data_IF_129903629817
#
_entry.id   IF_129903629817
#
_cell.length_a   1.000
_cell.length_b   1.000
_cell.length_c   1.000
_cell.angle_alpha   90.00
_cell.angle_beta   90.00
_cell.angle_gamma   90.00
#
_symmetry.space_group_name_H-M   'P 1'
#
loop_
_entity.id
_entity.type
_entity.pdbx_description
1 polymer ?
#
# COMPACT_ATOMS: atom_id res chain seq x y z
N UNK A 1 14.33 4.13 26.76
CA UNK A 1 14.55 3.87 25.08
C UNK A 1 12.63 3.76 24.91
N UNK A 2 11.63 3.26 25.47
CA UNK A 2 10.45 3.43 24.73
C UNK A 2 9.24 4.88 24.61
N UNK A 3 9.90 5.78 25.98
CA UNK A 3 9.06 6.84 26.28
C UNK A 3 9.63 7.96 25.67
N UNK A 4 11.17 8.02 24.78
CA UNK A 4 11.54 8.85 24.06
C UNK A 4 11.14 9.06 22.65
N UNK A 5 10.68 8.11 22.09
CA UNK A 5 9.90 7.65 21.03
C UNK A 5 8.35 8.16 20.89
N UNK A 6 8.02 8.04 21.74
CA UNK A 6 6.49 8.36 22.43
C UNK A 6 6.40 9.61 22.23
N UNK A 7 7.37 10.25 23.34
CA UNK A 7 6.92 11.74 23.42
C UNK A 7 7.36 12.66 21.74
N UNK A 8 8.25 12.13 21.21
CA UNK A 8 8.76 12.34 19.95
C UNK A 8 7.54 12.72 18.97
N UNK A 9 6.33 11.30 18.85
CA UNK A 9 5.05 11.13 18.54
C UNK A 9 4.24 12.51 19.20
N UNK A 10 4.00 12.40 20.26
CA UNK A 10 3.51 13.33 21.05
C UNK A 10 3.31 14.47 20.50
N UNK A 11 5.07 15.21 20.66
CA UNK A 11 4.81 16.46 20.24
C UNK A 11 5.11 16.81 18.58
N UNK A 12 5.09 15.34 17.77
CA UNK A 12 4.32 15.80 16.43
C UNK A 12 3.05 15.77 16.27
N UNK A 13 2.54 15.47 17.20
CA UNK A 13 0.86 15.51 17.10
C UNK A 13 0.14 16.91 17.77
N UNK A 14 0.99 17.29 18.34
CA UNK A 14 0.52 18.99 18.53
C UNK A 14 1.27 20.18 18.07
N UNK A 15 2.19 19.86 17.08
CA UNK A 15 3.03 20.18 16.44
C UNK A 15 3.78 21.21 17.07
N UNK A 16 4.52 20.65 17.94
CA UNK A 16 5.24 21.49 18.70
C UNK A 16 7.06 20.68 19.32
N UNK A 17 7.89 20.62 17.64
CA UNK A 17 8.98 20.02 17.58
C UNK A 17 10.07 20.72 18.19
N UNK A 18 10.93 20.46 19.00
CA UNK A 18 12.38 20.52 19.29
C UNK A 18 13.00 20.25 18.78
N UNK A 19 14.16 21.38 18.62
CA UNK A 19 15.08 21.24 17.21
C UNK A 19 15.71 19.44 17.35
N UNK A 20 16.18 19.35 19.21
CA UNK A 20 16.58 17.88 19.23
C UNK A 20 15.45 16.70 18.75
N UNK A 21 14.10 16.76 18.30
CA UNK A 21 13.59 15.79 18.22
C UNK A 21 13.33 15.72 16.56
N UNK A 22 13.60 17.05 15.99
CA UNK A 22 13.85 17.01 14.74
C UNK A 22 14.77 16.57 14.28
N UNK A 23 16.08 16.22 14.94
CA UNK A 23 17.75 16.34 15.12
C UNK A 23 16.88 14.83 14.35
N UNK A 24 16.52 13.73 15.80
CA UNK A 24 16.33 12.63 15.77
C UNK A 24 15.79 12.01 14.73
N UNK A 25 14.56 12.55 14.26
CA UNK A 25 13.83 11.97 12.90
C UNK A 25 14.48 12.03 11.48
N UNK A 26 15.94 13.07 11.72
CA UNK A 26 16.75 12.92 10.38
C UNK A 26 17.41 11.78 10.75
N UNK A 27 17.79 10.97 11.51
CA UNK A 27 18.76 10.41 11.55
C UNK A 27 17.83 9.09 11.67
N UNK A 28 16.57 8.86 11.16
CA UNK A 28 15.87 7.62 10.76
C UNK A 28 15.94 7.49 9.35
N UNK A 29 16.44 8.50 8.49
CA UNK A 29 16.91 8.14 7.24
C UNK A 29 17.76 7.51 6.54
N UNK A 30 18.09 6.59 7.50
CA UNK A 30 18.80 5.64 7.42
C UNK A 30 18.62 4.72 6.49
N UNK A 31 19.34 3.92 5.06
CA UNK A 31 18.93 2.77 5.23
C UNK A 31 18.58 1.60 5.66
N UNK A 32 17.40 0.92 5.74
CA UNK A 32 16.64 -0.40 6.48
C UNK A 32 17.50 -1.56 5.83
N UNK A 33 17.90 -2.47 6.50
CA UNK A 33 18.55 -4.02 6.13
C UNK A 33 17.17 -4.64 6.43
N UNK A 34 16.67 -5.56 5.91
CA UNK A 34 15.54 -7.03 6.27
C UNK A 34 16.08 -7.95 5.80
N UNK A 35 16.06 -9.06 6.73
CA UNK A 35 16.95 -10.43 6.53
C UNK A 35 15.86 -11.42 5.79
N UNK A 36 14.40 -10.94 6.00
CA UNK A 36 13.64 -11.93 5.52
C UNK A 36 12.85 -11.50 4.54
N UNK A 37 13.71 -11.04 3.68
CA UNK A 37 13.38 -10.47 2.18
C UNK A 37 11.50 -9.69 2.03
N UNK A 38 11.22 -9.09 3.44
CA UNK A 38 9.89 -7.99 3.20
C UNK A 38 10.14 -6.55 3.10
N UNK A 39 10.33 -6.27 2.01
CA UNK A 39 10.83 -4.68 2.54
C UNK A 39 9.76 -4.38 3.01
N UNK A 40 10.05 -2.72 3.42
CA UNK A 40 9.56 -1.54 4.28
C UNK A 40 8.22 -1.39 3.50
N UNK A 41 6.99 -1.16 4.27
CA UNK A 41 5.92 -0.42 3.60
C UNK A 41 6.45 1.11 3.44
N UNK A 42 6.28 1.52 2.13
CA UNK A 42 6.38 3.14 1.72
C UNK A 42 5.37 3.98 1.69
N UNK A 43 5.03 5.39 2.71
CA UNK A 43 4.33 5.84 2.92
C UNK A 43 4.70 7.43 1.90
N UNK A 44 3.19 7.45 0.90
CA UNK A 44 3.38 8.57 0.08
C UNK A 44 2.06 9.29 0.59
N UNK A 45 1.77 10.37 0.18
CA UNK A 45 0.87 11.06 0.47
C UNK A 45 -0.20 11.69 -0.42
N UNK A 46 0.07 11.26 -2.07
CA UNK A 46 -1.03 11.20 -2.94
C UNK A 46 -0.73 9.40 -3.38
N UNK A 47 -2.75 9.24 -3.69
CA UNK A 47 -2.67 7.58 -4.42
C UNK A 47 -1.81 7.50 -5.12
N UNK A 48 -2.06 8.77 -6.42
CA UNK A 48 -0.95 8.36 -7.75
C UNK A 48 0.70 8.38 -7.17
N UNK A 49 0.97 8.57 -6.53
CA UNK A 49 2.17 7.99 -6.55
C UNK A 49 2.65 6.81 -5.10
N UNK A 50 1.73 6.12 -4.78
CA UNK A 50 1.90 4.92 -3.99
C UNK A 50 1.49 3.96 -5.30
N UNK A 51 0.74 4.22 -6.23
CA UNK A 51 0.26 3.50 -7.66
C UNK A 51 1.38 3.28 -8.46
N UNK A 52 2.13 4.52 -8.47
CA UNK A 52 3.21 4.40 -8.98
C UNK A 52 4.61 3.63 -8.71
N UNK A 53 4.76 3.75 -7.30
CA UNK A 53 5.58 2.94 -6.63
C UNK A 53 5.40 1.72 -6.45
N UNK A 54 4.12 1.19 -6.35
CA UNK A 54 3.97 -0.60 -6.62
C UNK A 54 4.00 -0.64 -7.46
N UNK A 55 3.68 -0.45 -8.72
CA UNK A 55 3.70 -0.68 -9.82
C UNK A 55 4.99 -0.98 -10.37
N UNK A 56 5.96 -0.03 -10.20
CA UNK A 56 7.27 -0.27 -10.38
C UNK A 56 7.87 -1.44 -9.79
N UNK A 57 7.60 -1.75 -8.20
CA UNK A 57 8.20 -2.56 -7.40
C UNK A 57 7.64 -3.59 -7.72
N UNK A 58 6.28 -3.92 -8.38
CA UNK A 58 5.65 -5.02 -8.94
C UNK A 58 6.69 -5.91 -10.22
N UNK A 59 6.75 -4.48 -11.24
CA UNK A 59 7.96 -5.13 -12.52
C UNK A 59 8.99 -5.52 -12.14
N UNK A 60 9.84 -5.02 -10.65
CA UNK A 60 11.40 -5.96 -10.66
C UNK A 60 10.79 -7.22 -9.93
N UNK A 61 9.74 -7.22 -9.42
CA UNK A 61 9.83 -9.01 -9.00
C UNK A 61 9.83 -9.95 -9.89
N UNK A 62 10.75 -10.99 -9.38
CA UNK A 62 11.16 -12.06 -10.56
C UNK A 62 9.85 -12.71 -11.01
N UNK A 63 9.12 -13.24 -9.47
CA UNK A 63 7.79 -13.82 -9.88
C UNK A 63 6.97 -13.75 -11.13
N UNK A 64 6.44 -15.16 -11.54
CA UNK A 64 5.25 -14.88 -12.49
C UNK A 64 4.22 -13.74 -12.14
N UNK A 65 3.51 -13.06 -13.10
CA UNK A 65 2.20 -12.42 -13.06
C UNK A 65 0.89 -13.18 -12.57
N UNK A 66 0.61 -12.60 -11.70
CA UNK A 66 -1.07 -13.13 -11.68
C UNK A 66 -1.85 -12.14 -11.50
N UNK A 67 -3.33 -12.70 -12.82
CA UNK A 67 -4.17 -10.96 -12.21
C UNK A 67 -5.29 -11.41 -12.35
N UNK A 68 -5.99 -10.79 -11.36
CA UNK A 68 -7.13 -11.12 -10.13
C UNK A 68 -7.88 -9.63 -10.79
N UNK A 69 -9.14 -10.20 -11.67
CA UNK A 69 -10.49 -9.59 -12.08
C UNK A 69 -11.44 -9.40 -10.92
N UNK A 70 -11.79 -7.92 -10.69
CA UNK A 70 -13.20 -8.15 -10.10
C UNK A 70 -14.21 -8.41 -10.45
N UNK A 71 -15.47 -9.01 -9.90
CA UNK A 71 -16.90 -9.37 -10.03
C UNK A 71 -17.55 -8.62 -9.10
N UNK A 72 -17.67 -7.64 -10.36
CA UNK A 72 -18.95 -6.26 -9.94
C UNK A 72 -20.35 -6.71 -10.50
N UNK A 73 -21.07 -6.67 -10.19
CA UNK A 73 -22.83 -6.81 -10.12
C UNK A 73 -23.34 -5.27 -9.65
N UNK A 74 -24.33 -4.63 -10.33
CA UNK A 74 -25.11 -3.84 -9.92
C UNK A 74 -26.47 -4.02 -9.59
N UNK A 75 -26.47 -3.41 -8.43
CA UNK A 75 -27.79 -3.54 -7.45
C UNK A 75 -29.13 -2.44 -8.01
N UNK A 76 -29.92 -2.65 -7.17
CA UNK A 76 -30.84 -1.69 -7.51
C UNK A 76 -30.93 -0.25 -6.81
N UNK A 77 -31.37 1.02 -7.38
CA UNK A 77 -31.69 1.87 -7.11
C UNK A 77 -33.02 2.27 -5.96
N UNK A 78 -33.37 3.27 -5.13
CA UNK A 78 -33.84 3.44 -4.11
C UNK A 78 -35.39 3.28 -4.66
N UNK A 79 -35.46 3.17 -5.72
CA UNK A 79 -36.82 3.25 -6.55
C UNK A 79 -36.88 1.33 -6.41
N UNK A 80 -35.92 0.53 -6.52
CA UNK A 80 -35.99 -0.67 -6.68
C UNK A 80 -36.05 -1.36 -7.99
N UNK A 81 -35.63 -0.17 -9.02
CA UNK A 81 -35.34 -0.12 -10.37
C UNK A 81 -33.94 -0.51 -10.30
N UNK A 82 -33.61 -1.62 -11.38
CA UNK A 82 -32.25 -2.07 -11.95
C UNK A 82 -31.60 -1.18 -12.19
N UNK A 83 -30.09 -1.10 -11.57
CA UNK A 83 -29.56 0.15 -11.93
C UNK A 83 -28.47 -0.44 -13.39
N UNK A 84 -28.90 1.00 -14.34
CA UNK A 84 -27.94 0.58 -15.45
C UNK A 84 -26.74 0.19 -15.82
N UNK A 85 -25.71 -0.31 -16.40
CA UNK A 85 -24.33 -0.64 -16.13
C UNK A 85 -23.98 0.21 -16.24
N UNK A 86 -23.94 1.32 -17.53
CA UNK A 86 -23.36 2.39 -17.49
C UNK A 86 -23.07 3.52 -16.52
N UNK A 87 -24.10 3.39 -16.03
CA UNK A 87 -23.92 4.13 -14.52
C UNK A 87 -23.60 3.29 -13.23
N UNK A 88 -23.79 1.93 -12.95
CA UNK A 88 -23.23 0.86 -12.34
C UNK A 88 -21.16 1.54 -12.48
N UNK A 89 -20.90 1.38 -13.72
CA UNK A 89 -19.82 2.10 -13.82
C UNK A 89 -19.35 3.01 -13.69
N UNK A 90 -19.91 3.90 -13.73
CA UNK A 90 -19.52 5.20 -13.19
C UNK A 90 -19.80 5.39 -11.53
N UNK A 91 -20.19 4.80 -10.82
CA UNK A 91 -20.35 4.66 -9.36
C UNK A 91 -19.22 4.01 -9.04
N UNK A 92 -18.74 2.83 -9.85
CA UNK A 92 -17.51 2.12 -8.81
C UNK A 92 -16.41 2.32 -9.43
N UNK A 93 -16.63 3.50 -10.60
CA UNK A 93 -15.54 4.25 -10.98
C UNK A 93 -15.29 5.10 -9.49
N UNK A 94 -15.66 6.00 -9.10
CA UNK A 94 -15.33 6.35 -7.76
C UNK A 94 -14.64 5.81 -6.39
N UNK A 95 -15.26 4.34 -6.56
CA UNK A 95 -14.75 3.64 -5.35
C UNK A 95 -12.83 3.69 -5.26
N UNK A 96 -12.43 3.26 -4.26
CA UNK A 96 -11.11 2.87 -4.04
C UNK A 96 -10.20 1.39 -4.95
N UNK A 97 -11.61 0.93 -4.86
CA UNK A 97 -11.00 -0.61 -5.17
C UNK A 97 -10.79 -0.66 -6.65
N UNK A 98 -10.05 -1.79 -7.02
CA UNK A 98 -8.89 -1.70 -8.21
C UNK A 98 -9.81 -2.98 -9.14
N UNK A 99 -10.41 -2.71 -10.01
CA UNK A 99 -10.51 -3.18 -11.26
C UNK A 99 -10.15 -4.61 -11.47
N UNK A 100 -8.92 -4.68 -11.82
CA UNK A 100 -7.84 -5.17 -11.62
C UNK A 100 -6.53 -5.48 -10.71
N UNK A 101 -6.35 -5.98 -10.19
CA UNK A 101 -5.17 -6.15 -9.43
C UNK A 101 -4.28 -7.68 -9.90
N UNK A 102 -2.41 -7.35 -10.25
CA UNK A 102 -2.17 -7.94 -10.44
C UNK A 102 -0.58 -8.14 -9.13
N UNK A 103 -0.71 -9.47 -9.07
CA UNK A 103 0.19 -9.71 -7.97
C UNK A 103 1.39 -10.59 -8.84
N UNK A 104 2.56 -10.76 -8.40
CA UNK A 104 3.92 -11.71 -8.13
C UNK A 104 3.95 -12.44 -6.97
N UNK A 105 4.99 -12.96 -6.92
CA UNK A 105 5.78 -13.78 -6.07
C UNK A 105 7.18 -13.16 -5.73
N UNK A 106 7.71 -12.84 -4.66
CA UNK A 106 9.00 -12.24 -4.27
C UNK A 106 9.64 -12.67 -4.50
N UNK A 107 9.89 -13.90 -4.10
CA UNK A 107 10.85 -15.19 -3.24
C UNK A 107 9.48 -16.71 -4.01
N UNK A 108 10.79 -17.26 -4.62
CA UNK A 108 10.03 -18.77 -4.98
C UNK A 108 9.87 -19.32 -3.23
N UNK A 109 8.91 -20.46 -3.29
CA UNK A 109 8.70 -21.06 -1.86
C UNK A 109 9.53 -21.36 -1.52
N UNK A 110 10.93 -21.52 -0.53
CA UNK A 110 11.49 -22.28 -0.15
C UNK A 110 11.85 -23.62 -0.75
N UNK A 111 12.63 -23.59 -1.33
CA UNK A 111 12.74 -25.13 -2.38
C UNK A 111 13.97 -25.92 -1.31
N UNK A 112 13.82 -26.20 -0.49
CA UNK A 112 14.22 -27.50 0.53
C UNK A 112 14.67 -28.05 -0.69
N UNK A 113 16.07 -28.08 -1.13
CA UNK A 113 16.58 -29.08 -1.81
C UNK A 113 16.64 -30.29 -0.92
N UNK A 114 15.75 -31.02 -0.59
CA UNK A 114 16.17 -32.55 -0.44
C UNK A 114 17.12 -33.29 -0.51
N UNK A 115 17.89 -33.35 0.56
CA UNK A 115 19.63 -34.00 0.21
C UNK A 115 19.65 -34.98 -1.62
#
# INVERSE_FOLDING_TARGET
LFTEFIDMLSAMRVGKLERRQIEEFYKLSRPLHYVDGIEPTQLFPRKGDVERYNHERLHTLPGEAFVFRAMDSYGRDINDMPIEAYLGEQLLERLVVAKVVTLKVSFPPFVRRCC
#
